data_IF_178645512469
#
_entry.id   IF_178645512469
#
_cell.length_a   1.000
_cell.length_b   1.000
_cell.length_c   1.000
_cell.angle_alpha   90.00
_cell.angle_beta   90.00
_cell.angle_gamma   90.00
#
_symmetry.space_group_name_H-M   'P 1'
#
loop_
_entity.id
_entity.type
_entity.pdbx_description
1 polymer ?
#
# COMPACT_ATOMS: atom_id res chain seq x y z
N UNK A 1 -7.19 11.01 -6.09
CA UNK A 1 -7.23 11.23 -7.66
C UNK A 1 -8.49 11.26 -7.89
N UNK A 2 -9.73 11.97 -8.93
CA UNK A 2 -11.32 12.09 -8.95
C UNK A 2 -11.40 10.57 -9.62
N UNK A 3 -10.46 10.11 -10.10
CA UNK A 3 -10.84 8.49 -10.85
C UNK A 3 -10.95 7.67 -9.64
N UNK A 4 -10.27 7.77 -8.29
CA UNK A 4 -11.04 6.70 -7.18
C UNK A 4 -11.73 6.53 -7.08
N UNK A 5 -12.45 8.03 -6.79
CA UNK A 5 -13.86 8.29 -6.30
C UNK A 5 -14.93 8.07 -7.36
N UNK A 6 -14.61 8.11 -8.42
CA UNK A 6 -15.24 7.42 -9.82
C UNK A 6 -15.47 6.06 -9.64
N UNK A 7 -14.35 5.25 -9.44
CA UNK A 7 -14.04 3.68 -9.32
C UNK A 7 -14.80 3.31 -8.00
N UNK A 8 -15.11 4.14 -6.64
CA UNK A 8 -15.74 3.90 -5.62
C UNK A 8 -17.31 3.94 -5.93
N UNK A 9 -17.29 4.91 -6.33
CA UNK A 9 -19.20 4.96 -7.11
C UNK A 9 -19.53 3.74 -7.60
N UNK A 10 -18.59 3.39 -8.60
CA UNK A 10 -19.20 2.15 -9.83
C UNK A 10 -19.41 1.03 -8.93
N UNK A 11 -18.13 0.47 -8.20
CA UNK A 11 -18.09 -0.56 -6.82
C UNK A 11 -19.57 -0.58 -6.17
N UNK A 12 -19.71 0.91 -5.40
CA UNK A 12 -20.82 0.56 -4.68
C UNK A 12 -21.98 0.74 -5.89
N UNK A 13 -22.21 0.92 -6.67
CA UNK A 13 -23.26 0.50 -7.49
C UNK A 13 -23.23 -0.92 -8.23
N UNK A 14 -22.93 -1.62 -7.59
CA UNK A 14 -22.46 -2.96 -8.48
C UNK A 14 -22.79 -4.26 -6.71
N UNK A 15 -23.03 -3.30 -5.92
CA UNK A 15 -23.46 -4.21 -4.34
C UNK A 15 -22.13 -4.87 -4.10
N UNK A 16 -20.60 -4.40 -5.00
CA UNK A 16 -19.42 -5.01 -4.31
C UNK A 16 -19.35 -4.45 -2.88
N UNK A 17 -18.76 -4.95 -1.85
CA UNK A 17 -17.96 -4.88 -0.61
C UNK A 17 -16.77 -3.48 -0.75
N UNK A 18 -16.81 -2.65 0.18
CA UNK A 18 -15.94 -1.27 -0.26
C UNK A 18 -15.55 -0.78 0.73
N UNK A 19 -14.18 -0.36 0.83
CA UNK A 19 -13.50 0.33 1.53
C UNK A 19 -12.97 2.09 0.93
N UNK A 20 -13.66 2.56 1.60
CA UNK A 20 -13.62 4.27 1.18
C UNK A 20 -11.80 4.19 1.17
N UNK A 21 -11.82 5.63 0.87
CA UNK A 21 -9.83 6.12 0.42
C UNK A 21 -9.29 6.01 1.69
N UNK A 22 -8.29 5.29 1.66
CA UNK A 22 -6.65 5.27 2.34
C UNK A 22 -5.83 6.36 2.01
N UNK A 23 -5.24 7.09 2.82
CA UNK A 23 -4.30 8.15 2.74
C UNK A 23 -2.29 7.43 2.61
N UNK A 24 -1.85 7.06 2.12
CA UNK A 24 -0.81 6.14 2.25
C UNK A 24 0.51 7.11 1.85
N UNK A 25 0.42 8.64 1.75
CA UNK A 25 1.39 9.27 0.99
C UNK A 25 1.59 9.83 0.04
N UNK A 26 2.49 9.13 -0.82
CA UNK A 26 3.04 8.29 -2.19
C UNK A 26 1.70 8.06 -3.00
N UNK A 27 0.68 7.26 -2.71
CA UNK A 27 -0.31 6.67 -3.02
C UNK A 27 -2.04 6.87 -2.23
N UNK A 28 -3.18 7.18 -3.19
CA UNK A 28 -4.20 7.02 -2.55
C UNK A 28 -4.85 5.60 -2.70
N UNK A 29 -5.42 4.86 -1.98
CA UNK A 29 -6.59 3.63 -2.74
C UNK A 29 -7.65 3.65 -1.55
N UNK A 30 -8.69 2.40 -2.86
CA UNK A 30 -9.45 2.42 -2.01
C UNK A 30 -9.39 0.79 -2.55
N UNK A 31 -10.81 -0.13 -1.59
CA UNK A 31 -10.60 -1.52 -1.65
C UNK A 31 -12.06 -1.60 -1.49
N UNK A 32 -11.97 -3.01 -2.62
CA UNK A 32 -12.98 -4.11 -2.61
C UNK A 32 -12.98 -5.55 -2.03
N UNK A 33 -14.18 -6.08 -1.89
CA UNK A 33 -13.92 -7.51 -1.45
C UNK A 33 -15.11 -8.20 -2.29
N UNK A 34 -13.63 -9.54 -3.59
CA UNK A 34 -14.42 -9.94 -4.21
C UNK A 34 -15.72 -11.24 -3.68
N UNK A 35 -16.56 -12.09 -4.46
CA UNK A 35 -17.06 -13.53 -3.97
C UNK A 35 -16.36 -13.75 -3.36
N UNK A 36 -15.39 -14.41 -3.42
CA UNK A 36 -14.17 -15.25 -2.98
C UNK A 36 -13.81 -15.11 -1.45
N UNK A 37 -13.87 -13.40 -1.04
CA UNK A 37 -13.13 -13.03 0.03
C UNK A 37 -11.64 -12.12 -0.47
N UNK A 38 -10.97 -12.20 -1.28
CA UNK A 38 -10.00 -11.65 -1.72
C UNK A 38 -10.27 -10.30 -1.37
N UNK A 39 -9.35 -9.51 -0.55
CA UNK A 39 -9.37 -7.81 -0.85
C UNK A 39 -8.33 -7.43 -2.20
N UNK A 40 -9.15 -6.87 -3.29
CA UNK A 40 -9.07 -6.08 -3.84
C UNK A 40 -8.34 -4.62 -3.84
N UNK A 41 -7.14 -3.66 -4.20
CA UNK A 41 -6.79 -2.73 -3.81
C UNK A 41 -6.76 -1.56 -5.45
N UNK A 42 -7.15 -0.47 -4.96
CA UNK A 42 -6.99 -0.13 -6.85
C UNK A 42 -6.35 1.30 -6.04
N UNK A 43 -5.36 1.18 -6.72
CA UNK A 43 -4.52 2.41 -6.04
C UNK A 43 -3.82 3.85 -7.17
N UNK A 44 -4.31 4.61 -6.80
CA UNK A 44 -3.85 5.90 -7.50
C UNK A 44 -2.55 6.42 -7.38
N UNK A 45 -1.87 7.20 -8.00
CA UNK A 45 -0.37 8.00 -7.49
C UNK A 45 -0.76 9.69 -6.88
N UNK A 46 -0.15 9.65 -5.93
CA UNK A 46 -0.22 11.56 -5.61
C UNK A 46 1.06 12.16 -6.36
N UNK A 47 0.69 13.90 -6.00
CA UNK A 47 2.33 14.11 -6.99
C UNK A 47 3.28 14.04 -6.02
N UNK A 48 3.32 14.04 -4.67
CA UNK A 48 4.23 13.41 -3.88
C UNK A 48 5.03 11.75 -4.25
N UNK A 49 4.59 11.43 -5.55
CA UNK A 49 4.98 9.62 -5.51
C UNK A 49 6.12 9.76 -5.83
N UNK A 50 6.74 10.67 -6.92
CA UNK A 50 7.96 10.56 -7.72
C UNK A 50 8.97 10.67 -6.76
N UNK A 51 8.80 11.96 -6.16
CA UNK A 51 9.88 12.37 -4.85
C UNK A 51 9.67 11.79 -3.87
N UNK A 52 9.29 10.45 -3.07
CA UNK A 52 8.91 9.86 -2.39
C UNK A 52 9.78 8.07 -2.75
N UNK A 53 9.52 7.94 -3.84
CA UNK A 53 9.67 6.64 -4.83
C UNK A 53 11.67 7.28 -5.28
N UNK A 54 12.05 8.29 -4.95
CA UNK A 54 13.36 8.34 -5.40
C UNK A 54 14.36 7.61 -4.59
N UNK A 55 14.95 6.65 -5.61
CA UNK A 55 16.10 5.45 -5.17
C UNK A 55 17.24 6.50 -4.48
N UNK A 56 17.98 7.56 -4.67
CA UNK A 56 18.64 8.58 -4.67
C UNK A 56 18.31 8.93 -2.79
N UNK A 57 16.86 9.44 -2.63
CA UNK A 57 17.27 10.02 -1.75
C UNK A 57 15.58 9.33 -0.94
N UNK A 58 15.08 8.13 -1.11
CA UNK A 58 14.35 7.31 -0.14
C UNK A 58 14.71 6.54 0.99
N UNK A 59 16.11 5.99 0.80
CA UNK A 59 16.79 5.55 1.61
C UNK A 59 16.18 3.93 1.51
N UNK A 60 15.84 3.17 0.80
CA UNK A 60 14.83 2.07 0.83
C UNK A 60 16.34 0.96 1.43
N UNK A 61 17.23 1.37 0.45
CA UNK A 61 17.85 0.22 0.52
C UNK A 61 18.85 -0.31 2.02
N UNK A 62 19.28 1.27 2.62
CA UNK A 62 19.59 1.67 3.92
C UNK A 62 19.01 0.87 5.13
N UNK A 63 17.98 0.34 5.07
CA UNK A 63 16.39 0.30 5.67
C UNK A 63 16.25 -1.29 5.62
N UNK A 64 16.55 -1.86 4.03
CA UNK A 64 16.83 -3.24 4.33
C UNK A 64 17.55 -3.75 4.64
N UNK A 65 18.97 -3.01 4.43
CA UNK A 65 20.15 -3.59 4.93
C UNK A 65 20.53 -3.57 6.24
N UNK A 66 19.89 -2.92 7.13
CA UNK A 66 19.67 -2.64 8.70
C UNK A 66 18.56 -3.62 8.98
N UNK A 67 17.46 -4.08 8.53
CA UNK A 67 16.44 -4.99 8.97
C UNK A 67 17.34 -6.63 8.81
N UNK A 68 17.98 -6.54 7.66
CA UNK A 68 19.11 -7.70 7.09
C UNK A 68 20.27 -7.85 8.65
N UNK A 69 20.84 -7.47 8.70
CA UNK A 69 21.70 -7.29 9.99
C UNK A 69 21.06 -7.58 11.11
N UNK A 70 20.09 -6.76 11.67
CA UNK A 70 19.20 -7.37 12.64
C UNK A 70 18.70 -8.56 12.66
N UNK A 71 18.32 -9.01 12.11
CA UNK A 71 18.01 -10.60 11.95
C UNK A 71 19.04 -11.50 11.84
N UNK A 72 19.64 -11.38 11.65
CA UNK A 72 21.10 -12.08 11.87
C UNK A 72 21.56 -12.63 12.81
N UNK A 73 21.26 -11.45 13.96
CA UNK A 73 21.71 -11.16 15.09
C UNK A 73 20.63 -11.75 15.90
N UNK A 74 19.60 -12.09 15.69
CA UNK A 74 18.66 -12.79 16.77
C UNK A 74 18.92 -14.15 17.30
N UNK A 75 19.60 -14.25 18.61
CA UNK A 75 20.41 -15.60 19.09
C UNK A 75 19.35 -16.56 19.11
N UNK A 76 19.56 -18.04 18.34
CA UNK A 76 18.42 -19.03 18.49
C UNK A 76 17.61 -19.43 19.95
N UNK A 77 16.54 -19.20 20.07
CA UNK A 77 15.66 -18.80 21.67
C UNK A 77 16.07 -20.66 22.01
N UNK A 78 17.12 -20.47 23.11
CA UNK A 78 17.42 -21.69 24.12
C UNK A 78 15.81 -22.47 24.53
N UNK A 79 15.50 -23.59 23.68
CA UNK A 79 14.74 -23.78 24.55
C UNK A 79 14.72 -24.32 25.54
#
# INVERSE_FOLDING_TARGET
PPVLAEMLAKGKSWGVETRGISEHGFVRSIYFRDPNGYVIELTAKTPEHARMMDPVTNGARAILDRWQAEKAHVPASTG
#
